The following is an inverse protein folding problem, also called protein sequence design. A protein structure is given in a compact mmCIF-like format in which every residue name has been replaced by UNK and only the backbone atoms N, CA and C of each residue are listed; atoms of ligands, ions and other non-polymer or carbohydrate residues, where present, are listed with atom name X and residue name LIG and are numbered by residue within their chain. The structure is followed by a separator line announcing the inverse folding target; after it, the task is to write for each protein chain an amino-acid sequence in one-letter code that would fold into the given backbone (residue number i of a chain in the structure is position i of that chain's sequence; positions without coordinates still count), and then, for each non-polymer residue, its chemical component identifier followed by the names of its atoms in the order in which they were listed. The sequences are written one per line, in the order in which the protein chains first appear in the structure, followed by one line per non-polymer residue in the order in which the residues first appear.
data_IF_509563823591
#
_entry.id   IF_509563823591
#
_cell.length_a   1.000
_cell.length_b   1.000
_cell.length_c   1.000
_cell.angle_alpha   90.00
_cell.angle_beta   90.00
_cell.angle_gamma   90.00
#
_symmetry.space_group_name_H-M   'P 1'
#
loop_
_entity.id
_entity.type
_entity.pdbx_description
1 polymer ?
#
# COMPACT_ATOMS: atom_id res chain seq x y z
N UNK A 1 -6.80 9.34 8.96
CA UNK A 1 -7.41 8.21 8.21
C UNK A 1 -6.66 7.97 7.09
N UNK A 2 -5.78 6.76 6.93
CA UNK A 2 -4.81 6.79 5.42
C UNK A 2 -6.48 6.15 4.05
N UNK A 3 -6.84 7.15 3.79
CA UNK A 3 -7.69 6.90 3.10
C UNK A 3 -7.21 6.43 1.26
N UNK A 4 -6.03 6.84 1.06
CA UNK A 4 -5.14 6.61 -0.26
C UNK A 4 -3.99 5.30 0.27
N UNK A 5 -4.70 3.73 -0.17
CA UNK A 5 -3.64 2.82 0.16
C UNK A 5 -3.63 1.79 -0.32
N UNK A 6 -2.83 0.76 -1.00
CA UNK A 6 -2.97 -0.18 -1.86
C UNK A 6 -4.48 -1.42 -0.99
N UNK A 7 -5.26 -0.72 -1.43
CA UNK A 7 -7.28 -0.95 -1.22
C UNK A 7 -7.17 -2.60 -1.84
N UNK A 8 -7.43 -3.09 -1.65
CA UNK A 8 -8.54 -4.98 -2.44
C UNK A 8 -7.93 -4.68 -3.57
N UNK A 9 -8.46 -3.45 -4.01
CA UNK A 9 -8.05 -2.89 -5.95
C UNK A 9 -6.60 -3.08 -6.40
N UNK A 10 -5.66 -2.36 -5.27
CA UNK A 10 -4.34 -2.26 -5.44
C UNK A 10 -3.97 -3.39 -6.03
N UNK A 11 -4.06 -4.46 -4.54
CA UNK A 11 -3.33 -5.68 -4.52
C UNK A 11 -3.80 -6.37 -5.68
N UNK A 12 -5.00 -6.56 -5.80
CA UNK A 12 -5.61 -7.10 -6.63
C UNK A 12 -4.81 -7.12 -8.66
N UNK A 13 -4.65 -5.34 -9.10
CA UNK A 13 -4.14 -5.63 -9.80
C UNK A 13 -2.66 -5.41 -9.70
N UNK A 14 -1.97 -5.38 -8.78
CA UNK A 14 -0.49 -5.92 -8.48
C UNK A 14 -0.32 -7.83 -8.52
N UNK A 15 -0.78 -8.13 -8.39
CA UNK A 15 -1.43 -9.74 -8.75
C UNK A 15 -1.69 -10.41 -10.07
N UNK A 16 -2.63 -9.39 -10.61
CA UNK A 16 -3.07 -9.58 -11.91
C UNK A 16 -1.25 -9.62 -12.77
N UNK A 17 -0.64 -8.31 -12.78
CA UNK A 17 0.62 -7.89 -13.09
C UNK A 17 1.46 -9.37 -13.16
N UNK A 18 1.69 -9.42 -11.75
CA UNK A 18 2.64 -10.58 -11.26
C UNK A 18 1.87 -12.11 -12.38
N UNK A 19 0.67 -12.66 -12.34
CA UNK A 19 0.58 -13.71 -13.25
C UNK A 19 0.48 -13.64 -14.45
N UNK A 20 0.01 -12.27 -15.29
CA UNK A 20 -0.42 -12.16 -16.70
C UNK A 20 -1.64 -12.47 -16.80
N UNK A 21 -3.07 -12.44 -15.79
CA UNK A 21 -3.88 -12.63 -16.46
C UNK A 21 -4.72 -12.38 -14.61
N UNK A 22 -6.78 -11.89 -15.29
CA UNK A 22 -7.06 -11.94 -14.03
C UNK A 22 -7.01 -12.73 -12.98
N UNK A 23 -6.53 -12.77 -11.72
CA UNK A 23 -6.30 -13.48 -10.67
C UNK A 23 -7.89 -13.86 -10.10
N UNK A 24 -8.21 -15.21 -9.67
CA UNK A 24 -8.79 -15.91 -9.79
C UNK A 24 -9.25 -16.02 -8.13
N UNK A 25 -10.19 -16.70 -7.77
CA UNK A 25 -10.37 -16.57 -6.23
C UNK A 25 -9.67 -18.06 -5.22
N UNK A 26 -9.54 -18.89 -6.25
CA UNK A 26 -8.20 -19.31 -5.38
C UNK A 26 -6.73 -18.86 -5.30
N UNK A 27 -6.50 -17.94 -6.81
CA UNK A 27 -5.03 -17.52 -6.47
C UNK A 27 -5.23 -16.05 -5.46
N UNK A 28 -6.52 -15.62 -5.41
CA UNK A 28 -6.51 -14.22 -4.06
C UNK A 28 -6.83 -14.72 -3.15
N UNK A 29 -7.02 -16.12 -2.48
CA UNK A 29 -7.10 -16.63 -1.34
C UNK A 29 -6.19 -17.41 -0.84
N UNK A 30 -5.33 -18.53 -1.64
CA UNK A 30 -4.54 -19.51 -1.08
C UNK A 30 -3.09 -19.36 -1.97
N UNK A 31 -3.20 -18.79 -2.99
CA UNK A 31 -1.93 -18.51 -3.88
C UNK A 31 -1.58 -16.94 -3.98
N UNK A 32 -2.25 -16.28 -3.00
CA UNK A 32 -2.16 -14.80 -2.59
C UNK A 32 -0.51 -14.42 -2.64
N UNK A 33 0.10 -13.52 -3.37
CA UNK A 33 1.58 -13.10 -3.38
C UNK A 33 1.29 -11.48 -2.50
N UNK A 34 1.57 -11.09 -1.81
CA UNK A 34 1.30 -9.39 -1.55
C UNK A 34 2.90 -8.83 -1.79
N UNK A 35 2.59 -7.39 -2.42
CA UNK A 35 3.35 -6.94 -2.83
C UNK A 35 4.08 -5.50 -1.80
N UNK A 36 4.31 -4.47 -1.91
CA UNK A 36 4.91 -3.59 -1.72
C UNK A 36 3.44 -2.44 -1.63
N UNK A 37 3.06 -2.31 -0.47
CA UNK A 37 1.90 -0.68 -0.34
C UNK A 37 2.47 0.34 0.05
N UNK A 38 2.09 1.49 -0.19
CA UNK A 38 2.20 2.69 -0.01
C UNK A 38 1.04 3.34 1.09
N UNK A 39 1.01 4.42 1.48
CA UNK A 39 0.10 4.49 2.36
C UNK A 39 0.18 5.87 2.41
N UNK A 40 -0.84 6.69 2.39
CA UNK A 40 -1.09 8.44 2.19
C UNK A 40 -1.82 9.13 3.41
N UNK A 41 -1.77 10.44 3.96
CA UNK A 41 -2.93 10.83 4.56
C UNK A 41 -4.09 11.10 3.37
N UNK A 42 -5.29 11.12 4.07
CA UNK A 42 -6.14 11.40 2.88
C UNK A 42 -6.14 13.25 2.94
N UNK A 43 -5.99 13.66 3.66
CA UNK A 43 -6.15 15.39 3.88
C UNK A 43 -4.74 16.09 3.47
N UNK A 44 -3.44 15.30 3.52
CA UNK A 44 -2.63 16.02 2.84
C UNK A 44 -2.34 15.37 1.37
N UNK A 45 -3.04 14.73 1.05
CA UNK A 45 -3.31 14.44 -0.58
C UNK A 45 -4.41 15.50 -1.23
N UNK A 46 -5.37 16.03 -0.54
CA UNK A 46 -6.10 16.84 -0.59
C UNK A 46 -5.53 18.32 -0.60
N UNK A 47 -4.82 18.64 0.05
CA UNK A 47 -3.81 19.79 0.13
C UNK A 47 -2.66 20.03 -0.84
N UNK A 48 -2.42 18.77 -1.90
CA UNK A 48 -1.32 19.31 -3.17
C UNK A 48 -1.89 20.28 -3.87
N UNK A 49 -0.99 20.75 -4.62
CA UNK A 49 -1.51 21.65 -5.18
C UNK A 49 -2.11 21.47 -7.47
N UNK A 50 -1.81 20.04 -7.16
CA UNK A 50 -2.26 19.22 -8.16
C UNK A 50 -3.89 18.29 -8.07
N UNK A 51 -4.52 18.83 -6.56
CA UNK A 51 -5.29 17.90 -6.67
C UNK A 51 -6.52 18.38 -7.54
N UNK A 52 -7.50 17.02 -7.89
CA UNK A 52 -8.59 16.95 -8.78
C UNK A 52 -9.50 16.27 -8.16
N UNK A 53 -10.76 16.93 -8.19
CA UNK A 53 -12.05 16.32 -7.83
C UNK A 53 -12.24 15.69 -9.55
N UNK A 54 -12.53 14.78 -9.99
CA UNK A 54 -13.42 14.36 -11.40
C UNK A 54 -14.52 13.79 -11.59
N UNK A 55 -15.34 13.87 -10.60
CA UNK A 55 -16.77 13.80 -9.88
C UNK A 55 -16.58 12.24 -9.77
N UNK A 56 -16.16 11.54 -9.79
CA UNK A 56 -15.96 9.94 -9.12
C UNK A 56 -14.62 9.77 -8.64
N UNK A 57 -13.37 9.86 -8.45
CA UNK A 57 -12.29 9.65 -7.53
C UNK A 57 -12.33 11.10 -6.22
N UNK A 58 -12.78 11.02 -4.91
CA UNK A 58 -12.63 11.93 -4.12
C UNK A 58 -11.32 12.37 -3.72
N UNK A 59 -10.48 12.00 -4.14
CA UNK A 59 -8.96 12.46 -4.80
C UNK A 59 -8.27 12.09 -5.90
N UNK A 60 -7.58 12.53 -6.82
CA UNK A 60 -6.41 12.71 -7.82
C UNK A 60 -6.05 13.67 -7.66
N UNK A 61 -4.43 13.05 -7.98
CA UNK A 61 -3.13 14.14 -8.04
C UNK A 61 -2.66 14.29 -9.35
N UNK A 62 -2.94 15.22 -10.06
CA UNK A 62 -2.05 15.29 -11.68
C UNK A 62 -0.56 14.69 -11.93
N UNK A 63 -0.42 14.06 -12.49
CA UNK A 63 1.29 13.93 -12.88
C UNK A 63 2.14 12.53 -11.81
N UNK A 64 1.68 13.19 -10.60
CA UNK A 64 2.61 12.56 -9.51
C UNK A 64 2.58 12.76 -7.95
N UNK A 65 2.61 12.17 -7.08
CA UNK A 65 2.47 12.39 -5.82
C UNK A 65 4.10 12.25 -5.02
N UNK A 66 4.68 13.23 -4.52
CA UNK A 66 5.55 13.13 -3.80
C UNK A 66 5.61 11.80 -2.83
N UNK A 67 6.49 11.65 -2.26
CA UNK A 67 6.85 10.34 -1.47
C UNK A 67 7.24 10.91 -0.23
N UNK A 68 7.55 12.07 -0.32
CA UNK A 68 7.58 13.19 1.42
C UNK A 68 6.23 13.15 2.11
N UNK A 69 4.91 12.81 1.40
CA UNK A 69 3.54 12.96 2.14
C UNK A 69 2.79 11.27 2.23
N UNK A 70 4.56 10.24 1.90
CA UNK A 70 4.38 8.91 2.29
C UNK A 70 3.89 8.72 3.87
N UNK A 71 3.03 8.25 4.46
CA UNK A 71 3.05 8.06 5.85
C UNK A 71 3.56 6.77 6.26
N UNK A 72 3.00 5.52 5.78
CA UNK A 72 3.77 4.17 5.53
C UNK A 72 3.97 3.62 4.28
N UNK A 73 5.18 2.53 4.26
CA UNK A 73 4.94 1.69 3.79
C UNK A 73 5.62 0.31 3.93
N UNK A 74 4.82 -0.70 3.51
CA UNK A 74 4.28 -1.86 4.00
C UNK A 74 5.20 -2.76 3.22
N UNK A 75 6.08 -3.13 3.47
CA UNK A 75 6.93 -4.32 2.79
C UNK A 75 6.49 -5.89 3.59
N UNK A 76 6.04 -6.90 2.67
CA UNK A 76 6.44 -8.12 3.44
C UNK A 76 7.91 -9.05 3.52
N UNK A 77 8.13 -9.22 4.79
CA UNK A 77 9.16 -9.28 5.77
C UNK A 77 9.92 -10.41 5.01
N UNK A 78 9.74 -10.82 4.13
CA UNK A 78 10.21 -12.43 3.58
C UNK A 78 10.67 -11.64 2.35
N UNK A 79 10.21 -10.16 1.52
CA UNK A 79 10.99 -9.45 0.69
C UNK A 79 12.01 -8.42 1.34
N UNK A 80 12.42 -8.55 2.60
CA UNK A 80 12.86 -7.04 3.27
C UNK A 80 14.15 -7.13 2.33
N UNK A 81 15.37 -8.16 2.14
CA UNK A 81 16.24 -8.23 1.81
C UNK A 81 16.50 -7.75 0.59
N UNK A 82 15.34 -7.30 -0.41
CA UNK A 82 15.36 -7.09 -1.89
C UNK A 82 15.06 -5.33 -1.55
N UNK A 83 14.47 -4.90 -0.36
CA UNK A 83 14.20 -3.49 -0.35
C UNK A 83 14.99 -2.79 0.32
N UNK A 84 15.72 -3.17 1.34
CA UNK A 84 16.61 -2.27 2.47
C UNK A 84 17.41 -1.86 1.62
N UNK A 85 18.14 -2.38 0.89
CA UNK A 85 19.46 -1.74 0.17
C UNK A 85 19.01 -0.51 -1.02
N UNK A 86 17.82 -0.56 -1.67
CA UNK A 86 17.35 0.25 -2.63
C UNK A 86 16.33 1.67 -1.68
N UNK A 87 15.52 1.53 -0.56
CA UNK A 87 15.09 2.61 0.21
C UNK A 87 15.83 3.66 0.36
N UNK A 88 15.67 4.96 -0.38
CA UNK A 88 16.00 6.12 0.16
C UNK A 88 16.29 6.24 2.04
N UNK A 89 17.64 6.69 2.38
CA UNK A 89 17.44 6.64 4.16
C UNK A 89 16.19 7.55 4.33
N UNK A 90 15.79 8.64 3.76
CA UNK A 90 14.86 9.81 4.30
C UNK A 90 13.40 8.99 4.19
N UNK A 91 13.42 7.92 3.95
CA UNK A 91 11.99 7.22 3.40
C UNK A 91 12.44 5.86 4.53
N UNK A 92 13.25 5.40 4.95
CA UNK A 92 13.50 4.04 5.79
C UNK A 92 12.73 3.89 7.43
N UNK A 93 12.38 5.33 7.89
CA UNK A 93 11.50 5.51 9.08
C UNK A 93 10.37 5.76 8.96
N UNK A 94 9.58 5.43 7.42
CA UNK A 94 8.42 5.10 6.84
C UNK A 94 8.13 3.71 6.54
N UNK A 95 8.74 2.93 6.28
CA UNK A 95 8.73 1.41 6.13
C UNK A 95 9.18 0.43 6.87
N UNK A 96 7.84 -0.36 6.90
CA UNK A 96 7.89 -1.22 7.87
C UNK A 96 7.41 -2.55 6.79
N UNK A 97 8.46 -3.32 8.29
CA UNK A 97 8.29 -4.78 7.40
C UNK A 97 6.79 -5.58 8.15
N UNK A 98 6.27 -6.57 7.77
CA UNK A 98 4.95 -7.26 8.39
C UNK A 98 5.04 -8.79 7.89
N UNK A 99 5.13 -9.52 8.95
CA UNK A 99 5.45 -10.76 8.50
C UNK A 99 4.16 -11.36 7.51
N UNK A 100 4.66 -12.04 6.39
CA UNK A 100 3.13 -12.94 5.86
C UNK A 100 3.14 -14.51 6.00
N UNK A 101 2.03 -14.78 6.56
CA UNK A 101 2.09 -15.97 6.84
C UNK A 101 0.39 -16.77 5.86
N UNK A 102 0.65 -16.92 4.78
CA UNK A 102 0.26 -17.27 3.41
C UNK A 102 -1.29 -16.97 3.46
N UNK A 103 -1.48 -15.32 4.42
CA UNK A 103 -2.87 -14.82 3.80
C UNK A 103 -3.91 -14.80 2.83
N UNK A 104 -4.76 -14.60 2.46
CA UNK A 104 -5.14 -14.38 1.35
C UNK A 104 -4.66 -12.71 0.80
N UNK A 105 -5.71 -12.13 0.38
CA UNK A 105 -5.76 -10.78 -0.32
C UNK A 105 -6.75 -9.84 0.91
N UNK A 106 -7.60 -10.73 1.10
CA UNK A 106 -8.58 -9.73 2.45
C UNK A 106 -8.29 -9.84 3.72
N UNK A 107 -7.54 -10.97 4.26
CA UNK A 107 -6.58 -11.25 5.68
C UNK A 107 -5.95 -10.71 5.40
N UNK A 108 -4.40 -10.26 4.92
CA UNK A 108 -3.55 -9.38 4.46
C UNK A 108 -3.89 -8.24 4.92
N UNK A 109 -4.91 -7.19 3.87
CA UNK A 109 -4.98 -6.49 3.53
C UNK A 109 -5.71 -5.85 5.29
N UNK A 110 -6.43 -6.49 6.40
CA UNK A 110 -7.09 -6.61 7.51
C UNK A 110 -5.95 -6.36 8.04
N UNK A 111 -4.81 -7.73 8.03
CA UNK A 111 -3.69 -7.18 9.02
C UNK A 111 -2.74 -5.75 8.68
N UNK A 112 -2.24 -5.07 7.47
CA UNK A 112 -2.15 -4.08 7.33
C UNK A 112 -2.62 -2.85 7.49
N UNK A 113 -4.03 -2.81 7.50
CA UNK A 113 -4.85 -1.92 8.00
C UNK A 113 -4.90 -1.72 9.95
N UNK A 114 -4.83 -3.13 10.20
CA UNK A 114 -4.85 -2.89 11.78
C UNK A 114 -3.35 -2.64 12.23
N UNK A 115 -2.48 -2.85 11.39
CA UNK A 115 -1.16 -2.21 11.74
C UNK A 115 -1.05 -0.59 11.37
N UNK A 116 -1.62 -0.16 10.77
CA UNK A 116 -1.49 1.35 10.27
C UNK A 116 -2.45 2.22 11.16
N UNK A 117 -3.61 1.17 11.99
CA UNK A 117 -4.50 2.15 12.41
C UNK A 117 -3.68 2.53 14.18
N UNK A 118 -3.15 1.15 14.38
CA UNK A 118 -1.93 1.19 15.49
C UNK A 118 -1.29 2.50 15.35
N UNK A 119 -0.49 2.13 14.28
CA UNK A 119 0.49 3.15 13.94
C UNK A 119 -0.22 5.33 13.84
N UNK A 120 -1.29 5.42 13.49
CA UNK A 120 -1.84 6.54 13.61
C UNK A 120 -1.99 7.14 15.03
N UNK A 121 -2.28 5.52 16.33
CA UNK A 121 -2.24 6.10 17.53
C UNK A 121 -1.04 6.23 18.09
N UNK A 122 0.12 5.76 17.27
CA UNK A 122 1.40 6.51 18.56
C UNK A 122 1.86 7.90 18.18
N UNK A 123 1.54 8.26 17.02
CA UNK A 123 1.80 9.55 16.66
C UNK A 123 0.75 10.67 17.41
#
# INVERSE_FOLDING_TARGET
MLGWSNTTSGYRLAMERLIGHLPNDRELNELFIPGVSFHFSYEEVLAQEHYLFDGYHPAKVKNHLSLDALKACIIPLDQASLFEAIIPEALKARCFYLPYHQEGLIEWIDTVYRFLVNLEMVD
#
